data_IF_876085290905
#
_entry.id   IF_876085290905
#
_cell.length_a   1.000
_cell.length_b   1.000
_cell.length_c   1.000
_cell.angle_alpha   90.00
_cell.angle_beta   90.00
_cell.angle_gamma   90.00
#
_symmetry.space_group_name_H-M   'P 1'
#
loop_
_entity.id
_entity.type
_entity.pdbx_description
1 polymer ?
#
# COMPACT_ATOMS: atom_id res chain seq x y z
N UNK A 1 -12.72 -13.35 -13.64
CA UNK A 1 -11.88 -11.99 -13.42
C UNK A 1 -10.84 -11.56 -12.72
N UNK A 2 -9.52 -10.85 -13.18
CA UNK A 2 -8.65 -10.33 -12.68
C UNK A 2 -9.12 -10.33 -11.12
N UNK A 3 -8.58 -10.55 -9.84
CA UNK A 3 -8.57 -10.08 -8.79
C UNK A 3 -7.24 -9.18 -8.46
N UNK A 4 -7.72 -7.95 -7.28
CA UNK A 4 -6.17 -7.20 -6.83
C UNK A 4 -6.59 -7.25 -5.16
N UNK A 5 -5.77 -7.31 -4.53
CA UNK A 5 -5.49 -7.56 -3.11
C UNK A 5 -4.75 -7.07 -2.88
N UNK A 6 -5.53 -5.81 -1.65
CA UNK A 6 -4.92 -4.90 -0.78
C UNK A 6 -4.48 -5.39 0.60
N UNK A 7 -3.30 -5.32 1.25
CA UNK A 7 -3.07 -5.54 2.69
C UNK A 7 -2.30 -4.82 3.38
N UNK A 8 -2.78 -3.71 3.98
CA UNK A 8 -2.45 -2.93 5.32
C UNK A 8 -2.13 -3.70 6.56
N UNK A 9 -0.22 -4.57 6.18
CA UNK A 9 -0.14 -5.02 6.98
C UNK A 9 0.33 -4.58 8.38
N UNK A 10 -0.05 -5.39 9.74
CA UNK A 10 0.74 -5.20 10.74
C UNK A 10 2.08 -5.65 10.87
N UNK A 11 2.92 -5.30 10.35
CA UNK A 11 4.80 -5.63 10.32
C UNK A 11 4.79 -6.50 12.06
N UNK A 12 4.68 -6.62 12.47
CA UNK A 12 4.78 -7.54 13.91
C UNK A 12 4.09 -8.57 13.62
N UNK A 13 4.57 -10.07 13.81
CA UNK A 13 3.94 -10.54 14.01
C UNK A 13 3.34 -11.25 14.70
N UNK A 14 3.42 -10.76 15.98
CA UNK A 14 2.66 -11.25 17.70
C UNK A 14 3.77 -11.81 17.96
N UNK A 15 3.29 -12.33 19.52
CA UNK A 15 3.64 -13.44 20.31
C UNK A 15 2.93 -13.88 20.98
N UNK A 16 2.72 -15.15 21.56
CA UNK A 16 2.11 -15.26 23.07
C UNK A 16 1.54 -14.45 23.91
N UNK A 17 2.48 -13.72 24.24
CA UNK A 17 2.43 -12.16 24.94
C UNK A 17 1.61 -11.10 24.72
N UNK A 18 1.63 -10.99 23.51
CA UNK A 18 1.70 -10.02 22.57
C UNK A 18 0.84 -9.51 21.27
N UNK A 19 -0.57 -10.39 21.08
CA UNK A 19 -1.06 -10.82 19.61
C UNK A 19 -0.79 -9.53 18.95
N UNK A 20 -0.86 -10.36 17.74
CA UNK A 20 -0.62 -9.53 16.01
C UNK A 20 -1.57 -8.14 16.04
N UNK A 21 -1.05 -7.29 15.86
CA UNK A 21 -1.83 -6.36 15.43
C UNK A 21 -2.98 -6.22 14.14
N UNK A 22 -3.86 -5.44 14.18
CA UNK A 22 -4.73 -5.80 13.01
C UNK A 22 -4.33 -5.27 12.06
N UNK A 23 -4.78 -6.63 10.57
CA UNK A 23 -4.29 -6.07 9.02
C UNK A 23 -5.47 -5.70 8.50
N UNK A 24 -5.42 -4.55 7.81
CA UNK A 24 -6.80 -3.98 7.02
C UNK A 24 -6.23 -4.87 5.14
N UNK A 25 -7.73 -5.27 4.87
CA UNK A 25 -7.84 -6.06 3.58
C UNK A 25 -8.95 -6.10 2.78
N UNK A 26 -8.48 -5.68 1.49
CA UNK A 26 -9.54 -5.20 0.46
C UNK A 26 -9.34 -6.15 -0.43
N UNK A 27 -10.25 -6.66 -1.23
CA UNK A 27 -10.40 -7.26 -2.65
C UNK A 27 -11.30 -6.73 -3.41
N UNK A 28 -10.80 -6.06 -4.70
CA UNK A 28 -11.33 -5.83 -5.61
C UNK A 28 -10.99 -6.51 -7.14
N UNK A 29 -12.08 -6.28 -7.91
CA UNK A 29 -12.31 -6.70 -9.16
C UNK A 29 -11.56 -5.40 -10.05
N UNK A 30 -11.16 -6.15 -11.36
CA UNK A 30 -10.78 -4.91 -12.67
C UNK A 30 -12.05 -4.35 -13.30
N UNK A 31 -13.44 -4.08 -12.72
CA UNK A 31 -14.13 -3.27 -13.21
C UNK A 31 -14.44 -2.42 -11.96
N UNK A 32 -13.44 -2.57 -10.27
CA UNK A 32 -13.54 -1.78 -9.50
C UNK A 32 -14.51 -1.89 -8.51
N UNK A 33 -15.35 -2.96 -8.95
CA UNK A 33 -16.17 -3.54 -7.13
C UNK A 33 -15.61 -3.82 -6.44
N UNK A 34 -15.69 -3.74 -5.26
CA UNK A 34 -15.56 -4.03 -3.53
C UNK A 34 -15.79 -5.69 -3.47
N UNK A 35 -15.18 -6.49 -3.80
CA UNK A 35 -15.34 -7.57 -3.38
C UNK A 35 -15.82 -8.25 -1.66
N UNK A 36 -14.93 -7.41 -1.28
CA UNK A 36 -14.42 -8.02 0.29
C UNK A 36 -13.69 -6.85 0.52
N UNK A 37 -14.26 -6.50 1.89
CA UNK A 37 -13.33 -5.78 3.27
C UNK A 37 -13.50 -6.11 4.37
N UNK A 38 -12.14 -6.70 5.09
CA UNK A 38 -12.23 -7.07 5.98
C UNK A 38 -11.10 -7.17 6.83
N UNK A 39 -10.77 -7.37 8.09
CA UNK A 39 -9.55 -7.11 9.29
C UNK A 39 -9.20 -8.53 9.02
N UNK A 40 -8.04 -8.96 9.35
CA UNK A 40 -7.25 -10.19 9.75
C UNK A 40 -6.32 -9.81 11.02
N UNK A 41 -5.91 -10.67 11.89
CA UNK A 41 -5.02 -10.65 12.85
C UNK A 41 -3.47 -11.68 12.27
N UNK A 42 -2.72 -11.49 12.23
CA UNK A 42 -1.44 -11.97 11.90
C UNK A 42 -1.42 -13.13 10.45
N UNK A 43 -0.30 -13.95 10.10
CA UNK A 43 0.24 -14.34 9.07
C UNK A 43 -0.52 -15.09 8.46
N UNK A 44 -1.17 -16.30 9.06
CA UNK A 44 -1.42 -17.18 8.46
C UNK A 44 -3.29 -17.26 8.23
N UNK A 45 -3.88 -15.59 9.01
CA UNK A 45 -4.89 -15.52 8.99
C UNK A 45 -5.21 -14.67 7.46
N UNK A 46 -4.03 -13.92 7.27
CA UNK A 46 -4.06 -12.78 5.76
C UNK A 46 -3.62 -13.84 5.09
N UNK A 47 -2.85 -14.64 4.88
CA UNK A 47 -2.31 -15.98 3.90
C UNK A 47 -4.07 -17.04 3.77
N UNK A 48 -4.57 -16.89 5.20
CA UNK A 48 -5.78 -18.04 4.48
C UNK A 48 -6.98 -17.10 3.91
N UNK A 49 -6.94 -15.34 3.79
CA UNK A 49 -7.84 -14.77 2.90
C UNK A 49 -7.38 -14.64 1.77
N UNK A 50 -6.59 -14.16 1.26
CA UNK A 50 -5.33 -14.42 0.12
C UNK A 50 -6.08 -15.70 -0.72
N UNK A 51 -6.33 -16.62 0.22
CA UNK A 51 -6.45 -17.92 -0.84
C UNK A 51 -8.16 -17.80 -0.77
N UNK A 52 -8.64 -17.24 -0.49
CA UNK A 52 -9.72 -17.21 -0.39
C UNK A 52 -10.22 -16.26 -1.31
N UNK A 53 -9.62 -15.21 -1.92
CA UNK A 53 -9.54 -14.18 -3.41
C UNK A 53 -8.37 -14.32 -4.52
N UNK A 54 -7.53 -15.43 -4.19
CA UNK A 54 -6.80 -15.83 -5.34
C UNK A 54 -7.77 -16.31 -6.91
N UNK A 55 -6.77 -15.87 -7.99
CA UNK A 55 -7.39 -16.66 -8.82
C UNK A 55 -6.30 -16.56 -10.24
N UNK A 56 -6.12 -16.86 -11.66
CA UNK A 56 -5.38 -16.50 -12.40
C UNK A 56 -5.68 -15.19 -12.93
N UNK A 57 -3.77 -14.37 -12.64
CA UNK A 57 -3.41 -12.98 -12.93
C UNK A 57 -3.62 -12.28 -11.43
N UNK A 58 -4.09 -12.92 -10.32
CA UNK A 58 -4.32 -11.76 -9.27
C UNK A 58 -3.50 -11.53 -8.99
N UNK A 59 -3.18 -9.96 -8.53
CA UNK A 59 -2.32 -9.00 -8.44
C UNK A 59 -2.45 -8.75 -6.74
N UNK A 60 -1.24 -8.72 -5.92
CA UNK A 60 -1.29 -8.42 -4.54
C UNK A 60 -0.09 -7.32 -3.95
N UNK A 61 -0.91 -6.02 -3.28
CA UNK A 61 0.28 -5.01 -3.03
C UNK A 61 -0.29 -5.13 -1.88
N UNK A 62 1.18 -5.07 -0.78
CA UNK A 62 1.52 -5.23 0.53
C UNK A 62 2.24 -4.07 1.48
N UNK A 63 1.70 -3.47 2.16
CA UNK A 63 2.18 -2.03 2.80
C UNK A 63 3.25 -3.05 3.89
N UNK A 64 4.03 -3.07 3.20
CA UNK A 64 5.36 -3.52 4.07
C UNK A 64 6.41 -4.37 3.20
N UNK A 65 7.42 -4.46 3.47
CA UNK A 65 9.32 -4.65 3.16
C UNK A 65 9.14 -6.55 2.70
N UNK A 66 8.29 -6.60 1.39
CA UNK A 66 8.32 -8.05 1.19
C UNK A 66 9.64 -8.66 1.18
N UNK A 67 10.94 -7.71 0.84
CA UNK A 67 12.43 -8.40 0.56
C UNK A 67 13.35 -7.17 1.44
N UNK A 68 13.86 -8.17 1.84
CA UNK A 68 14.83 -7.21 3.37
C UNK A 68 16.42 -7.97 3.20
N UNK A 69 17.21 -7.77 2.37
CA UNK A 69 18.47 -8.35 2.34
C UNK A 69 19.65 -7.44 3.07
N UNK A 70 19.66 -6.14 3.02
CA UNK A 70 20.59 -5.19 3.81
C UNK A 70 20.75 -5.35 5.63
N UNK A 71 21.97 -5.49 5.68
CA UNK A 71 22.26 -6.16 6.80
C UNK A 71 21.36 -4.57 8.39
N UNK A 72 22.08 -3.60 7.97
CA UNK A 72 21.94 -2.26 8.72
C UNK A 72 21.42 -1.08 7.74
N UNK A 73 20.69 -0.42 8.69
CA UNK A 73 20.13 1.51 7.53
C UNK A 73 18.87 1.03 6.58
N UNK A 74 18.66 1.55 6.16
CA UNK A 74 17.48 2.16 5.20
C UNK A 74 17.91 1.18 3.63
N UNK A 75 17.05 0.62 3.03
CA UNK A 75 17.34 -0.06 1.45
C UNK A 75 17.48 1.23 0.52
N UNK A 76 17.94 0.65 -0.59
CA UNK A 76 17.79 2.31 -1.63
C UNK A 76 15.84 2.96 -1.57
N UNK A 77 15.26 1.61 -1.69
CA UNK A 77 13.97 1.83 -1.71
C UNK A 77 13.03 3.14 -0.78
N UNK A 78 13.61 2.78 0.39
CA UNK A 78 12.60 3.90 1.50
C UNK A 78 13.80 5.28 1.40
N UNK A 79 15.39 4.95 0.92
CA UNK A 79 16.04 6.44 0.27
C UNK A 79 15.25 6.91 -0.71
N UNK A 80 14.93 6.40 -1.49
CA UNK A 80 14.57 7.40 -3.06
C UNK A 80 12.76 7.30 -2.39
N UNK A 81 11.97 6.66 -1.69
CA UNK A 81 10.76 7.40 -1.15
C UNK A 81 11.01 9.02 -0.57
N UNK A 82 12.28 8.79 0.30
CA UNK A 82 12.49 10.03 0.92
C UNK A 82 13.01 11.25 -0.31
N UNK A 83 13.80 10.85 -0.95
CA UNK A 83 14.02 11.94 -2.32
C UNK A 83 13.09 12.56 -3.03
N UNK A 84 12.19 11.06 -3.55
CA UNK A 84 11.16 11.75 -4.19
C UNK A 84 10.01 12.24 -4.00
N UNK A 85 9.79 11.79 -2.94
CA UNK A 85 8.55 11.83 -2.16
C UNK A 85 8.75 12.92 -0.46
N UNK A 86 9.52 13.55 -0.60
CA UNK A 86 10.26 14.15 1.13
C UNK A 86 9.43 15.06 0.75
N UNK A 87 9.21 15.80 0.05
CA UNK A 87 8.82 17.22 -0.33
C UNK A 87 7.42 17.03 0.17
N UNK A 88 7.00 16.12 0.02
CA UNK A 88 5.24 16.11 0.55
C UNK A 88 5.00 15.84 1.57
N UNK A 89 6.02 15.49 2.45
CA UNK A 89 6.42 15.00 4.14
C UNK A 89 6.29 13.67 4.30
N UNK A 90 6.50 12.23 2.99
CA UNK A 90 6.48 11.07 3.01
C UNK A 90 7.75 10.65 3.21
N UNK A 91 8.12 9.58 3.86
CA UNK A 91 9.20 9.39 4.12
C UNK A 91 8.81 7.96 4.78
N UNK A 92 9.83 6.53 4.28
CA UNK A 92 9.30 5.44 4.96
C UNK A 92 10.38 4.98 6.13
N UNK A 93 10.03 4.18 7.19
CA UNK A 93 11.02 3.42 7.99
C UNK A 93 11.79 2.48 7.50
N UNK A 94 13.27 2.64 8.26
CA UNK A 94 14.18 1.72 7.23
C UNK A 94 13.83 0.33 7.64
N UNK A 95 14.46 -0.34 6.90
CA UNK A 95 13.69 -2.02 6.77
C UNK A 95 15.68 -2.82 6.71
N UNK A 96 16.03 -3.04 8.02
CA UNK A 96 17.03 -4.44 7.68
C UNK A 96 16.30 -5.26 8.14
N UNK A 97 17.61 -6.11 8.28
CA UNK A 97 17.62 -7.75 8.97
C UNK A 97 17.93 -7.11 10.30
N UNK A 98 18.79 -6.75 11.17
CA UNK A 98 18.68 -6.17 12.30
C UNK A 98 17.57 -6.04 13.05
N UNK A 99 16.03 -5.75 12.41
CA UNK A 99 14.90 -5.32 12.67
C UNK A 99 13.72 -6.67 12.75
N UNK A 100 13.32 -6.65 14.07
CA UNK A 100 12.65 -7.51 14.81
C UNK A 100 11.28 -7.79 13.56
N UNK A 101 11.01 -6.61 13.04
CA UNK A 101 9.40 -6.27 12.50
C UNK A 101 9.73 -7.15 11.13
N UNK A 102 9.53 -8.57 10.76
CA UNK A 102 9.77 -8.97 9.48
C UNK A 102 8.27 -9.47 8.90
N UNK A 103 7.22 -8.98 9.27
CA UNK A 103 5.77 -9.89 9.01
C UNK A 103 5.91 -10.11 7.31
N UNK A 104 6.27 -8.89 6.68
CA UNK A 104 6.03 -8.89 4.95
C UNK A 104 6.62 -9.48 4.91
N UNK A 105 7.95 -10.23 5.25
CA UNK A 105 9.12 -11.07 4.71
C UNK A 105 8.22 -12.51 5.02
N UNK A 106 7.54 -12.86 6.07
CA UNK A 106 6.79 -13.79 6.66
C UNK A 106 5.87 -14.11 5.46
N UNK A 107 4.82 -13.22 5.04
CA UNK A 107 3.51 -13.39 4.41
C UNK A 107 4.13 -13.46 2.90
N UNK A 108 5.30 -12.80 1.96
CA UNK A 108 6.17 -13.30 1.27
C UNK A 108 6.02 -14.70 0.75
N UNK A 109 7.07 -15.28 2.11
CA UNK A 109 7.37 -16.56 1.74
C UNK A 109 5.77 -17.64 1.68
N UNK A 110 5.07 -17.38 2.95
CA UNK A 110 3.90 -18.41 2.63
C UNK A 110 2.83 -17.79 1.22
N UNK A 111 3.16 -17.42 0.79
CA UNK A 111 2.58 -16.88 -0.52
C UNK A 111 3.25 -17.54 -1.62
N UNK A 112 4.61 -17.64 -2.26
CA UNK A 112 5.31 -18.21 -2.48
C UNK A 112 4.94 -19.45 -2.65
N UNK A 113 4.93 -19.95 -1.49
CA UNK A 113 4.69 -21.44 -0.54
C UNK A 113 3.03 -22.07 -1.56
N UNK A 114 2.60 -21.14 -1.88
CA UNK A 114 1.32 -21.28 -2.18
C UNK A 114 0.86 -21.05 -3.72
N UNK A 115 2.54 -21.20 -4.31
CA UNK A 115 3.01 -20.12 -5.99
C UNK A 115 2.48 -19.15 -6.69
N UNK A 116 2.28 -17.80 -5.49
CA UNK A 116 2.58 -16.72 -5.54
C UNK A 116 3.81 -16.09 -6.48
N UNK A 117 4.37 -15.36 -7.00
CA UNK A 117 5.43 -14.58 -7.61
C UNK A 117 5.59 -13.14 -7.10
N UNK A 118 6.70 -13.26 -6.67
CA UNK A 118 7.43 -11.47 -6.36
C UNK A 118 7.57 -10.90 -7.33
N UNK A 119 7.01 -9.84 -7.68
CA UNK A 119 7.38 -8.63 -8.60
C UNK A 119 7.97 -7.60 -7.89
N UNK A 120 8.83 -7.87 -8.17
CA UNK A 120 10.38 -5.97 -8.00
C UNK A 120 9.47 -5.05 -8.90
N UNK A 121 8.86 -5.22 -9.79
CA UNK A 121 9.23 -4.51 -10.93
C UNK A 121 10.16 -4.24 -12.02
N UNK A 122 11.09 -4.88 -12.43
CA UNK A 122 11.94 -4.97 -13.06
C UNK A 122 10.66 -5.81 -14.53
N UNK A 123 10.00 -5.66 -14.90
CA UNK A 123 9.25 -6.12 -15.95
C UNK A 123 9.65 -7.46 -16.93
N UNK A 124 10.11 -8.77 -16.14
CA UNK A 124 10.62 -9.95 -16.27
C UNK A 124 9.41 -10.27 -16.94
N UNK A 125 9.22 -10.99 -18.03
CA UNK A 125 7.64 -11.64 -18.73
C UNK A 125 7.18 -12.46 -17.61
N UNK A 126 5.95 -12.62 -17.07
CA UNK A 126 5.07 -13.66 -16.62
C UNK A 126 4.53 -14.36 -17.32
N UNK A 127 3.71 -15.43 -17.08
CA UNK A 127 2.36 -15.87 -17.73
C UNK A 127 1.29 -14.96 -17.14
N UNK A 128 0.43 -14.93 -17.98
CA UNK A 128 -0.81 -14.16 -17.69
C UNK A 128 -1.97 -14.71 -16.84
N UNK A 129 -1.97 -15.80 -16.09
CA UNK A 129 -2.01 -16.46 -15.47
C UNK A 129 -1.41 -16.47 -13.75
N UNK A 130 -0.53 -16.21 -13.72
CA UNK A 130 0.53 -15.19 -12.66
C UNK A 130 0.12 -14.63 -11.60
N UNK A 131 0.25 -15.53 -10.49
CA UNK A 131 -0.34 -14.85 -9.13
C UNK A 131 0.74 -14.20 -8.72
N UNK A 132 0.88 -12.62 -8.47
CA UNK A 132 2.20 -11.59 -8.23
C UNK A 132 1.71 -10.76 -7.01
N UNK A 133 2.70 -10.73 -6.20
CA UNK A 133 2.92 -9.86 -5.08
C UNK A 133 4.04 -9.00 -5.22
N UNK A 134 3.59 -7.86 -4.83
CA UNK A 134 4.22 -6.48 -4.57
C UNK A 134 3.86 -5.90 -3.48
N UNK A 135 4.94 -4.97 -3.22
CA UNK A 135 5.97 -4.00 -2.03
C UNK A 135 4.75 -2.73 -2.68
N UNK A 136 4.11 -2.08 -2.00
CA UNK A 136 3.72 -0.76 -1.79
C UNK A 136 3.54 -0.22 -0.30
N UNK A 137 3.84 1.27 -0.87
CA UNK A 137 3.35 2.23 0.47
C UNK A 137 2.06 3.49 0.01
N UNK A 138 1.21 3.06 0.33
CA UNK A 138 -0.14 3.57 0.91
C UNK A 138 -0.09 4.98 0.56
N UNK A 139 0.82 5.65 1.56
CA UNK A 139 1.16 7.57 1.29
C UNK A 139 1.87 7.95 0.01
N UNK A 140 2.80 7.05 -0.85
CA UNK A 140 3.17 7.03 -2.34
C UNK A 140 2.10 7.08 -3.65
N UNK A 141 1.01 6.17 -3.05
CA UNK A 141 -0.23 5.98 -3.91
C UNK A 141 -1.25 7.20 -3.76
N UNK A 142 -1.70 7.96 -2.66
CA UNK A 142 -2.20 8.91 -2.40
C UNK A 142 -1.38 10.08 -3.20
N UNK A 143 -0.40 9.93 -2.88
CA UNK A 143 0.03 11.52 -3.76
C UNK A 143 0.68 11.39 -4.98
N UNK A 144 1.02 10.13 -5.55
CA UNK A 144 1.38 9.52 -6.72
C UNK A 144 0.98 10.04 -7.72
N UNK A 145 -0.79 8.83 -7.54
CA UNK A 145 -2.04 8.93 -8.34
C UNK A 145 -2.86 10.16 -8.50
N UNK A 146 -2.70 10.93 -9.76
CA UNK A 146 -3.56 12.05 -9.79
C UNK A 146 -5.19 11.89 -9.71
N UNK A 147 -5.33 10.89 -9.70
CA UNK A 147 -7.33 10.77 -9.31
C UNK A 147 -6.76 10.97 -7.93
N UNK A 148 -6.50 11.10 -6.99
CA UNK A 148 -6.32 11.13 -5.56
C UNK A 148 -6.53 12.80 -5.19
N UNK A 149 -5.74 13.31 -6.10
CA UNK A 149 -5.74 14.70 -6.00
C UNK A 149 -5.31 15.18 -4.67
N UNK A 150 -3.94 14.82 -4.44
CA UNK A 150 -3.06 15.11 -3.42
C UNK A 150 -1.77 15.61 -3.80
N UNK A 151 -1.86 17.12 -4.08
CA UNK A 151 -0.49 17.66 -4.39
C UNK A 151 0.31 18.18 -3.73
N UNK A 152 -0.03 18.76 -2.48
CA UNK A 152 0.60 19.31 -1.37
C UNK A 152 1.39 18.28 -0.09
N UNK A 153 1.30 18.55 1.23
CA UNK A 153 1.67 17.68 1.90
C UNK A 153 0.69 16.74 2.15
N UNK A 154 1.41 15.72 2.70
CA UNK A 154 0.39 14.10 3.12
C UNK A 154 -0.91 14.57 4.14
N UNK A 155 -1.78 13.89 3.37
CA UNK A 155 -2.68 13.81 4.57
C UNK A 155 -2.38 12.96 6.26
N UNK A 156 -2.92 14.38 7.05
CA UNK A 156 -2.24 13.66 8.37
C UNK A 156 -3.60 12.32 8.82
N UNK A 157 -4.26 11.89 8.30
CA UNK A 157 -5.26 10.77 9.18
C UNK A 157 -4.66 9.62 9.86
N UNK A 158 -3.31 9.07 9.59
CA UNK A 158 -2.84 8.47 10.89
C UNK A 158 -2.31 8.74 11.63
N UNK A 159 -2.51 9.64 12.08
CA UNK A 159 -1.42 10.38 13.32
C UNK A 159 -2.17 12.05 13.56
N UNK A 160 -1.81 12.02 14.94
CA UNK A 160 -2.46 13.36 15.39
C UNK A 160 -1.40 14.47 15.35
N UNK A 161 -1.82 15.73 14.61
CA UNK A 161 -0.54 17.20 14.57
C UNK A 161 -0.39 17.50 15.96
N UNK A 162 0.94 17.25 16.18
CA UNK A 162 1.53 17.50 17.85
C UNK A 162 1.32 19.03 17.90
N UNK A 163 2.21 20.30 16.72
CA UNK A 163 1.85 21.64 16.95
C UNK A 163 0.65 22.04 17.06
N UNK A 164 -0.67 21.28 17.03
CA UNK A 164 -2.41 21.83 17.59
C UNK A 164 -2.31 22.09 18.81
N UNK A 165 -3.02 23.05 19.31
CA UNK A 165 -3.84 22.82 20.56
C UNK A 165 -4.15 21.55 20.75
N UNK A 166 -4.45 20.63 21.99
CA UNK A 166 -4.78 19.55 22.48
C UNK A 166 -6.26 19.07 22.16
N UNK A 167 -7.12 20.48 21.95
CA UNK A 167 -8.66 20.39 21.75
C UNK A 167 -9.28 19.83 20.35
N UNK A 168 -7.77 20.43 19.52
CA UNK A 168 -7.86 20.44 17.67
C UNK A 168 -6.82 19.62 16.96
N UNK A 169 -6.67 18.38 17.96
CA UNK A 169 -5.57 17.35 16.89
C UNK A 169 -6.89 16.14 16.54
N UNK A 170 -7.70 16.06 17.62
CA UNK A 170 -8.93 14.78 17.11
C UNK A 170 -9.54 15.44 16.03
N UNK A 171 -10.15 16.75 16.00
CA UNK A 171 -11.20 17.21 14.66
C UNK A 171 -9.80 16.99 13.65
N UNK A 172 -9.04 17.89 13.69
CA UNK A 172 -7.98 17.96 12.52
C UNK A 172 -7.59 16.68 11.78
N UNK A 173 -7.23 15.52 12.78
CA UNK A 173 -7.26 14.34 12.35
C UNK A 173 -8.27 13.45 11.22
N UNK A 174 -9.64 13.67 12.15
CA UNK A 174 -10.45 13.65 11.47
C UNK A 174 -11.31 14.11 10.15
N UNK A 175 -10.77 15.59 10.28
CA UNK A 175 -11.22 16.21 9.14
C UNK A 175 -10.22 15.74 7.82
N UNK A 176 -8.77 15.11 8.06
CA UNK A 176 -7.86 15.04 6.88
C UNK A 176 -8.28 13.61 6.11
N UNK A 177 -8.91 12.59 7.51
CA UNK A 177 -9.64 11.26 7.57
C UNK A 177 -10.88 11.40 6.57
N UNK A 178 -11.76 11.76 6.84
CA UNK A 178 -12.86 12.30 5.34
C UNK A 178 -12.03 12.77 4.10
N UNK A 179 -11.64 13.90 4.08
CA UNK A 179 -10.50 14.08 2.61
C UNK A 179 -10.16 12.93 2.12
N UNK A 180 -9.45 12.15 2.98
CA UNK A 180 -8.68 11.01 2.35
C UNK A 180 -10.12 9.98 1.67
N UNK A 181 -11.23 9.78 2.37
CA UNK A 181 -12.28 9.00 1.93
C UNK A 181 -13.25 9.93 1.22
N UNK A 182 -13.22 10.52 1.18
CA UNK A 182 -13.88 11.43 -0.23
C UNK A 182 -12.83 11.40 -1.37
N UNK A 183 -11.99 11.53 -1.17
CA UNK A 183 -10.78 11.51 -2.43
C UNK A 183 -10.97 9.52 -3.02
N UNK A 184 -10.89 8.49 -2.10
CA UNK A 184 -11.21 7.23 -1.87
C UNK A 184 -12.42 7.14 -3.05
N UNK A 185 -13.84 7.66 -2.37
CA UNK A 185 -15.29 7.68 -2.51
C UNK A 185 -15.23 8.03 -4.29
N UNK A 186 -14.25 8.89 -4.82
CA UNK A 186 -13.90 9.62 -6.12
C UNK A 186 -13.53 9.15 -6.83
N UNK A 187 -13.24 7.79 -6.61
CA UNK A 187 -12.22 6.77 -7.57
C UNK A 187 -13.60 6.18 -8.10
N UNK A 188 -14.46 5.82 -8.19
CA UNK A 188 -15.78 5.18 -9.28
C UNK A 188 -15.49 5.58 -10.50
N UNK A 189 -15.32 6.58 -11.08
CA UNK A 189 -15.05 7.00 -12.42
C UNK A 189 -13.43 7.15 -12.44
N UNK A 190 -12.94 7.28 -11.83
CA UNK A 190 -11.34 6.77 -12.48
C UNK A 190 -10.44 5.85 -12.96
N UNK A 191 -9.03 5.87 -13.27
CA UNK A 191 -8.80 4.60 -14.48
C UNK A 191 -7.64 4.37 -13.77
N UNK A 192 -7.72 3.22 -12.79
CA UNK A 192 -8.63 2.09 -12.74
C UNK A 192 -9.69 2.54 -11.81
N UNK A 193 -10.95 1.87 -12.55
CA UNK A 193 -11.91 2.19 -11.18
C UNK A 193 -12.18 1.92 -9.73
N UNK A 194 -12.45 1.99 -8.72
CA UNK A 194 -13.04 1.64 -7.70
C UNK A 194 -14.52 2.37 -6.89
N UNK A 195 -15.45 1.20 -6.89
CA UNK A 195 -16.19 1.33 -6.33
C UNK A 195 -16.86 1.29 -5.06
N UNK A 196 -16.51 1.77 -3.86
CA UNK A 196 -16.81 1.68 -3.05
C UNK A 196 -18.80 1.25 -2.46
N UNK A 197 -19.06 1.88 -3.00
CA UNK A 197 -20.49 1.55 -3.28
C UNK A 197 -21.36 0.16 -3.17
N UNK A 198 -19.97 -0.63 -4.11
CA UNK A 198 -20.62 -1.77 -4.51
C UNK A 198 -20.41 -2.76 -3.40
N UNK A 199 -19.99 -2.68 -1.77
CA UNK A 199 -19.84 -3.21 -0.92
C UNK A 199 -20.40 -2.59 0.48
N UNK A 200 -20.98 -2.95 1.19
CA UNK A 200 -21.75 -2.22 2.33
C UNK A 200 -20.99 -1.42 3.40
N UNK A 201 -19.69 -2.83 3.51
CA UNK A 201 -18.41 -2.01 4.80
C UNK A 201 -18.06 -0.81 4.06
N UNK A 202 -17.68 -0.86 2.88
CA UNK A 202 -16.80 0.14 2.35
C UNK A 202 -17.48 1.35 1.92
N UNK A 203 -18.99 1.41 1.31
CA UNK A 203 -19.47 2.13 1.52
C UNK A 203 -19.90 3.18 3.06
N UNK A 204 -20.23 2.20 4.13
CA UNK A 204 -20.45 2.77 5.45
C UNK A 204 -18.86 3.18 5.86
N UNK A 205 -17.48 2.62 5.42
CA UNK A 205 -16.42 3.28 6.08
C UNK A 205 -16.27 4.64 5.21
N UNK A 206 -16.87 4.68 3.91
CA UNK A 206 -16.98 6.17 3.44
C UNK A 206 -18.33 7.23 4.06
N UNK A 207 -19.52 6.57 4.34
CA UNK A 207 -20.64 7.75 5.17
C UNK A 207 -19.77 7.75 6.59
N UNK A 208 -19.82 6.97 7.01
CA UNK A 208 -19.58 6.79 8.60
C UNK A 208 -18.28 7.36 8.80
N UNK A 209 -16.93 7.32 8.56
CA UNK A 209 -15.91 7.77 8.71
C UNK A 209 -15.53 8.63 9.82
N UNK A 210 -16.04 10.03 9.72
CA UNK A 210 -15.39 11.00 10.49
C UNK A 210 -16.36 10.73 11.80
N UNK A 211 -17.51 10.11 12.29
CA UNK A 211 -17.90 10.18 13.21
C UNK A 211 -17.18 9.14 14.77
N UNK A 212 -16.40 8.80 14.37
CA UNK A 212 -15.87 7.68 14.58
C UNK A 212 -14.95 7.84 16.12
N UNK A 213 -15.08 7.08 17.11
CA UNK A 213 -14.55 7.47 18.60
C UNK A 213 -12.91 6.72 18.24
N UNK A 214 -12.54 7.91 19.00
CA UNK A 214 -10.89 7.54 18.57
C UNK A 214 -10.29 5.98 18.86
N UNK A 215 -10.66 5.03 19.37
CA UNK A 215 -10.69 3.49 19.78
C UNK A 215 -10.89 2.99 18.46
N UNK A 216 -11.36 3.55 17.50
CA UNK A 216 -12.11 2.68 16.37
C UNK A 216 -11.49 3.32 14.98
N UNK A 217 -10.46 4.54 15.18
CA UNK A 217 -9.87 5.54 14.39
C UNK A 217 -8.66 4.32 13.84
N UNK A 218 -7.81 3.36 14.54
CA UNK A 218 -6.91 2.30 13.63
C UNK A 218 -7.79 1.39 12.52
N UNK A 219 -8.80 0.50 13.64
CA UNK A 219 -9.42 -0.17 12.98
C UNK A 219 -9.95 0.19 11.60
N UNK A 220 -10.76 1.59 11.07
CA UNK A 220 -10.90 2.20 10.25
C UNK A 220 -10.03 2.30 8.82
N UNK A 221 -8.64 3.29 9.44
CA UNK A 221 -7.10 3.41 8.60
C UNK A 221 -6.75 1.80 8.26
N UNK A 222 -6.95 1.25 9.02
CA UNK A 222 -6.42 -0.14 8.47
C UNK A 222 -7.42 -0.59 7.22
N UNK A 223 -8.63 -0.65 7.41
CA UNK A 223 -9.51 -0.84 6.09
C UNK A 223 -9.56 0.18 4.90
N UNK A 224 -9.39 1.54 5.05
CA UNK A 224 -8.67 2.37 3.99
C UNK A 224 -7.58 2.34 3.15
N UNK A 225 -6.98 1.82 4.09
CA UNK A 225 -5.30 1.51 3.63
C UNK A 225 -5.26 0.10 2.42
N UNK A 226 -6.33 -1.01 3.16
CA UNK A 226 -6.31 -2.36 2.78
C UNK A 226 -7.34 -1.74 1.09
N UNK A 227 -8.03 -0.83 1.08
CA UNK A 227 -8.61 -0.37 -0.03
C UNK A 227 -7.97 0.17 -1.11
N UNK A 228 -7.04 1.15 -0.63
CA UNK A 228 -5.57 1.66 -1.03
C UNK A 228 -4.49 0.84 -1.97
N UNK A 229 -3.99 -0.29 -0.91
CA UNK A 229 -3.35 -0.99 -1.74
C UNK A 229 -4.18 -2.04 -2.86
N UNK A 230 -5.19 -2.44 -2.56
CA UNK A 230 -5.75 -3.00 -3.32
C UNK A 230 -5.85 -2.39 -4.96
N UNK A 231 -6.03 -0.45 -4.79
CA UNK A 231 -6.30 -0.14 -5.75
C UNK A 231 -4.57 0.25 -6.81
N UNK A 232 -3.92 0.46 -5.27
CA UNK A 232 -2.06 0.20 -5.94
C UNK A 232 -2.09 -1.22 -6.57
N UNK A 233 -2.66 -2.37 -6.53
CA UNK A 233 -2.42 -3.45 -7.32
C UNK A 233 -3.28 -3.04 -8.63
N UNK A 234 -4.12 -2.72 -8.79
CA UNK A 234 -5.49 -2.34 -9.83
C UNK A 234 -4.10 -1.33 -10.66
N UNK A 235 -3.86 -0.24 -10.05
CA UNK A 235 -3.45 0.65 -10.73
C UNK A 235 -2.04 0.26 -11.48
N UNK A 236 -1.11 -0.51 -10.37
CA UNK A 236 0.25 -1.02 -11.32
C UNK A 236 0.03 -2.24 -12.35
N UNK A 237 -0.95 -3.33 -12.41
CA UNK A 237 -1.66 -3.60 -13.40
C UNK A 237 -1.86 -2.88 -14.83
N UNK A 238 -2.85 -2.33 -14.38
CA UNK A 238 -3.51 -1.37 -15.67
C UNK A 238 -2.02 -0.29 -16.40
N UNK A 239 -1.69 0.48 -15.85
CA UNK A 239 -0.93 1.40 -16.47
C UNK A 239 1.12 0.49 -16.40
N UNK A 240 1.24 0.43 -15.51
CA UNK A 240 2.75 -0.42 -15.22
C UNK A 240 3.36 0.99 -14.94
N UNK A 241 5.17 1.00 -15.38
CA UNK A 241 5.60 2.54 -16.08
C UNK A 241 5.19 3.68 -16.33
N UNK A 242 4.32 3.04 -16.71
CA UNK A 242 3.77 4.76 -17.41
C UNK A 242 3.04 5.72 -16.71
N UNK A 243 3.08 4.98 -15.22
CA UNK A 243 2.01 5.95 -14.17
C UNK A 243 2.57 5.52 -12.81
N UNK A 244 3.66 4.55 -12.79
CA UNK A 244 4.11 4.38 -11.37
C UNK A 244 5.55 4.34 -11.76
N UNK A 245 6.80 4.17 -10.96
CA UNK A 245 7.84 4.33 -10.71
C UNK A 245 8.08 2.86 -9.64
N UNK A 246 9.53 2.45 -9.73
CA UNK A 246 10.17 1.62 -9.04
C UNK A 246 11.07 1.97 -8.28
N UNK A 247 10.96 2.28 -6.44
CA UNK A 247 11.82 2.58 -5.98
C UNK A 247 12.61 1.05 -5.67
N UNK A 248 14.16 1.55 -5.46
CA UNK A 248 15.11 0.61 -5.12
C UNK A 248 15.29 -0.70 -6.24
N UNK A 249 15.36 -0.17 -7.40
CA UNK A 249 15.70 -0.73 -8.87
C UNK A 249 16.56 -0.84 -8.92
N UNK A 250 17.61 -0.05 -8.81
CA UNK A 250 19.28 -0.01 -8.94
C UNK A 250 19.50 -0.61 -7.76
N UNK A 251 19.12 -0.68 -6.59
CA UNK A 251 19.40 -1.40 -5.77
C UNK A 251 21.05 -2.43 -5.15
N UNK A 252 21.94 -2.40 -5.33
CA UNK A 252 23.12 -3.26 -5.21
C UNK A 252 22.75 -4.48 -4.65
N UNK A 253 22.11 -4.56 -3.00
CA UNK A 253 21.90 -5.23 -2.45
C UNK A 253 20.62 -6.59 -2.35
N UNK A 254 21.10 -7.48 -2.93
CA UNK A 254 19.70 -8.59 -3.49
C UNK A 254 19.57 -9.35 -2.13
N UNK A 255 18.71 -10.23 -2.40
CA UNK A 255 18.19 -11.50 -1.33
C UNK A 255 19.18 -12.67 -1.62
N UNK A 256 19.33 -13.83 -1.09
CA UNK A 256 19.78 -15.10 -1.70
C UNK A 256 19.23 -15.73 -2.73
N UNK A 257 18.04 -15.39 -3.79
CA UNK A 257 17.21 -15.59 -4.79
C UNK A 257 17.86 -14.70 -5.94
N UNK A 258 18.45 -13.41 -5.49
CA UNK A 258 18.89 -12.46 -6.52
C UNK A 258 18.00 -11.23 -6.50
N UNK A 259 17.27 -11.50 -5.50
CA UNK A 259 15.59 -10.32 -5.59
C UNK A 259 16.02 -9.23 -4.99
N UNK A 260 15.50 -7.97 -5.74
CA UNK A 260 15.60 -6.35 -4.90
C UNK A 260 14.10 -6.31 -4.09
N UNK A 261 14.46 -5.34 -2.70
CA UNK A 261 13.80 -5.04 -2.39
C UNK A 261 13.25 -3.52 -2.55
N UNK A 262 12.08 -3.38 -3.63
CA UNK A 262 11.72 -2.89 -4.07
C UNK A 262 10.09 -1.90 -3.54
N UNK A 263 9.72 -0.64 -4.12
CA UNK A 263 8.69 -0.03 -3.80
C UNK A 263 7.83 0.69 -4.95
N UNK A 264 6.73 -0.56 -5.61
CA UNK A 264 6.08 0.32 -6.70
C UNK A 264 5.21 1.23 -6.16
N UNK A 265 5.27 2.38 -6.70
CA UNK A 265 4.86 3.60 -6.45
C UNK A 265 4.15 4.32 -7.66
N UNK A 266 2.94 4.48 -7.76
CA UNK A 266 2.09 5.88 -8.49
C UNK A 266 3.11 6.96 -8.65
N UNK A 267 3.49 7.27 -9.33
CA UNK A 267 3.91 8.82 -9.78
C UNK A 267 4.08 9.90 -10.76
N UNK A 268 4.01 10.99 -10.40
CA UNK A 268 3.81 11.79 -11.19
C UNK A 268 4.92 12.27 -11.76
N UNK A 269 5.29 13.29 -12.84
CA UNK A 269 6.52 13.69 -13.38
C UNK A 269 7.46 14.02 -12.70
N UNK A 270 6.90 14.82 -11.78
CA UNK A 270 8.07 15.56 -10.64
C UNK A 270 8.38 14.96 -9.80
N UNK A 271 7.98 13.55 -9.08
CA UNK A 271 8.39 12.92 -8.68
C UNK A 271 9.36 11.44 -8.92
N UNK A 272 9.84 11.76 -9.68
CA UNK A 272 10.55 10.32 -10.91
C UNK A 272 12.00 11.03 -10.47
N UNK A 273 12.80 10.41 -10.80
CA UNK A 273 13.97 11.07 -11.19
C UNK A 273 14.35 11.61 -12.39
N UNK A 274 15.78 12.59 -11.37
CA UNK A 274 15.87 13.53 -12.83
C UNK A 274 16.60 12.60 -14.43
N UNK A 275 17.11 11.46 -14.62
CA UNK A 275 17.28 10.44 -15.40
C UNK A 275 15.89 9.45 -16.12
N UNK A 276 15.05 9.80 -15.24
CA UNK A 276 13.94 8.87 -16.06
C UNK A 276 12.73 9.38 -17.33
N UNK A 277 12.72 8.99 -18.30
CA UNK A 277 12.10 9.54 -19.64
C UNK A 277 11.01 10.21 -18.93
N UNK A 278 10.08 10.00 -18.43
CA UNK A 278 8.85 10.84 -17.46
C UNK A 278 8.96 11.82 -17.00
N UNK A 279 10.03 11.86 -16.85
CA UNK A 279 10.53 13.28 -15.28
C UNK A 279 10.17 14.51 -16.33
N UNK A 280 9.12 15.10 -15.40
CA UNK A 280 9.49 16.99 -15.33
C UNK A 280 9.21 17.17 -14.28
N UNK A 281 10.04 18.44 -14.40
CA UNK A 281 9.92 18.98 -13.03
C UNK A 281 8.62 19.81 -12.94
N UNK A 282 8.33 20.36 -11.82
CA UNK A 282 6.98 21.30 -11.52
C UNK A 282 7.53 22.78 -12.17
N UNK A 283 6.84 23.14 -12.62
CA UNK A 283 6.20 24.30 -13.73
C UNK A 283 6.05 25.84 -12.48
#
# INVERSE_FOLDING_TARGET
>A
MRRFLGIDLAWAEGTAARPARETGLACIDASGRVLDLSTARGIDEVAAWVARWEGPGAVAAVDGPLVVANATGSRLAEKEVASRYGRLGISAYPSNRGLPAQGAVALRRRLEDAGWEYDDGSGAPRDAGARTMLECYPYTTLVGAPELGFDAMKPRYKRLAPLLATAERRPHRAAEFRVVLDAVAGLAHADPPLDVTTHPRAAALVADGPALVERQHKHLEDLLDGLICAWTAAYWARHGLARSQVLGATDPVVDERGRRGTIIAPARPHQRAPDDPLFAPEG
#
